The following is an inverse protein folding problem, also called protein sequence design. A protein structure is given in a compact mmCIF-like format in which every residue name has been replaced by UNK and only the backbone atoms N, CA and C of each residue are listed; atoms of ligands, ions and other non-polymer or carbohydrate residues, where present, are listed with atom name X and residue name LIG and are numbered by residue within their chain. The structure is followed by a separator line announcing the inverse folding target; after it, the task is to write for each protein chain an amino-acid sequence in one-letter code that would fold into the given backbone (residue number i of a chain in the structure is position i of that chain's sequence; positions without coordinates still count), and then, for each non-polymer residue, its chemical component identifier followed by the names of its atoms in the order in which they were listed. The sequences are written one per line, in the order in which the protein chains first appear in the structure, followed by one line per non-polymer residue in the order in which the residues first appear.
data_IF_097293228326
#
_entry.id   IF_097293228326
#
_cell.length_a   1.000
_cell.length_b   1.000
_cell.length_c   1.000
_cell.angle_alpha   90.00
_cell.angle_beta   90.00
_cell.angle_gamma   90.00
#
_symmetry.space_group_name_H-M   'P 1'
#
loop_
_entity.id
_entity.type
_entity.pdbx_description
1 polymer ?
#
# COMPACT_ATOMS: atom_id res chain seq x y z
N UNK A 1 8.33 -5.81 -17.16
CA UNK A 1 6.92 -6.12 -17.30
C UNK A 1 6.27 -5.20 -15.96
N UNK A 2 4.74 -4.80 -16.42
CA UNK A 2 4.15 -4.36 -15.10
C UNK A 2 2.78 -5.21 -15.04
N UNK A 3 2.50 -5.37 -14.05
CA UNK A 3 1.36 -5.86 -13.75
C UNK A 3 0.50 -5.38 -12.73
N UNK A 4 -1.36 -4.81 -13.23
CA UNK A 4 -1.83 -4.56 -12.29
C UNK A 4 -3.25 -4.56 -12.03
N UNK A 5 -3.47 -5.24 -10.56
CA UNK A 5 -4.35 -6.14 -10.03
C UNK A 5 -5.49 -5.04 -9.19
N UNK A 6 -6.42 -4.90 -9.58
CA UNK A 6 -7.71 -4.13 -8.80
C UNK A 6 -8.69 -4.96 -8.06
N UNK A 7 -8.94 -5.18 -6.92
CA UNK A 7 -9.48 -5.99 -6.33
C UNK A 7 -10.09 -5.51 -5.42
N UNK A 8 -11.80 -5.56 -5.43
CA UNK A 8 -13.04 -5.30 -4.61
C UNK A 8 -12.47 -6.26 -3.37
N UNK A 9 -11.73 -5.61 -2.33
CA UNK A 9 -12.05 -6.82 -0.90
C UNK A 9 -13.54 -7.00 -0.20
N UNK A 10 -13.63 -8.04 0.60
CA UNK A 10 -14.46 -8.16 0.89
C UNK A 10 -14.84 -7.38 2.35
N UNK A 11 -15.87 -6.69 2.64
CA UNK A 11 -15.90 -6.26 4.02
C UNK A 11 -15.08 -7.32 5.33
N UNK A 12 -14.12 -6.91 5.98
CA UNK A 12 -13.85 -7.37 7.11
C UNK A 12 -15.22 -7.75 8.17
N UNK A 13 -15.01 -9.23 8.82
CA UNK A 13 -15.66 -9.88 9.70
C UNK A 13 -15.09 -8.99 11.21
N UNK A 14 -15.43 -7.46 11.44
CA UNK A 14 -14.80 -6.79 12.70
C UNK A 14 -16.36 -6.80 13.32
N UNK A 15 -16.32 -7.04 14.41
CA UNK A 15 -17.51 -6.72 15.35
C UNK A 15 -17.63 -5.65 15.92
N UNK A 16 -16.90 -4.96 15.49
CA UNK A 16 -17.04 -3.06 16.39
C UNK A 16 -17.94 -2.23 15.11
N UNK A 17 -18.73 -1.36 15.85
CA UNK A 17 -19.91 -0.71 15.20
C UNK A 17 -20.07 0.61 14.58
N UNK A 18 -19.16 0.53 13.95
CA UNK A 18 -19.39 1.69 12.28
C UNK A 18 -18.69 0.79 11.30
N UNK A 19 -19.22 0.67 10.53
CA UNK A 19 -19.16 -0.55 9.18
C UNK A 19 -18.15 0.78 8.25
N UNK A 20 -16.92 -0.58 7.71
CA UNK A 20 -16.83 -0.14 6.61
C UNK A 20 -17.96 0.32 5.45
N UNK A 21 -18.40 0.95 4.42
CA UNK A 21 -19.31 0.96 3.49
C UNK A 21 -18.55 0.26 2.15
N UNK A 22 -17.19 -0.11 2.31
CA UNK A 22 -16.88 -0.39 1.13
C UNK A 22 -15.31 -0.37 0.82
N UNK A 23 -14.58 -1.15 0.47
CA UNK A 23 -12.87 -1.57 0.36
C UNK A 23 -12.56 -1.82 -1.14
N UNK A 24 -11.56 -1.46 -1.63
CA UNK A 24 -10.67 -1.74 -3.13
C UNK A 24 -9.25 -1.93 -2.54
N UNK A 25 -8.70 -3.48 -3.12
CA UNK A 25 -7.00 -3.07 -2.76
C UNK A 25 -6.56 -3.08 -4.16
N UNK A 26 -5.05 -2.32 -4.42
CA UNK A 26 -4.56 -2.33 -5.68
C UNK A 26 -3.08 -3.03 -5.28
N UNK A 27 -2.89 -4.18 -5.71
CA UNK A 27 -1.29 -4.51 -6.13
C UNK A 27 -0.88 -4.43 -7.49
N UNK A 28 0.46 -3.37 -7.66
CA UNK A 28 1.22 -3.22 -8.64
C UNK A 28 2.30 -4.51 -8.19
N UNK A 29 2.33 -5.35 -9.50
CA UNK A 29 3.65 -6.33 -9.73
C UNK A 29 4.75 -6.12 -10.74
N UNK A 30 5.73 -5.50 -10.57
CA UNK A 30 7.22 -5.73 -11.01
C UNK A 30 7.96 -6.52 -11.80
N UNK A 31 7.98 -6.92 -12.48
CA UNK A 31 9.08 -8.10 -13.25
C UNK A 31 9.91 -7.65 -14.07
N UNK A 32 11.62 -7.65 -13.86
CA UNK A 32 12.30 -6.90 -14.23
C UNK A 32 12.29 -7.94 -15.23
N UNK A 33 12.88 -7.71 -16.63
CA UNK A 33 13.49 -8.63 -17.53
C UNK A 33 15.11 -7.85 -17.99
N UNK A 34 14.93 -6.73 -17.66
CA UNK A 34 16.49 -5.66 -18.48
C UNK A 34 16.14 -4.72 -16.75
N UNK A 35 17.21 -4.26 -16.24
CA UNK A 35 17.71 -3.26 -15.51
C UNK A 35 16.50 -2.18 -15.32
N UNK A 36 15.98 -1.73 -14.53
CA UNK A 36 15.19 -0.95 -13.82
C UNK A 36 15.39 0.27 -12.94
N UNK A 37 16.09 1.47 -13.67
CA UNK A 37 16.61 2.44 -12.77
C UNK A 37 15.85 3.05 -11.45
N UNK A 38 15.99 3.51 -10.60
CA UNK A 38 15.19 3.77 -9.77
C UNK A 38 13.44 4.55 -9.46
N UNK A 39 12.25 4.29 -9.78
CA UNK A 39 11.08 4.78 -9.58
C UNK A 39 10.50 4.92 -8.64
N UNK A 40 9.01 5.98 -9.05
CA UNK A 40 8.48 5.46 -7.60
C UNK A 40 6.82 5.47 -8.38
N UNK A 41 5.77 4.71 -7.39
CA UNK A 41 4.58 4.78 -7.87
C UNK A 41 3.35 5.85 -7.21
N UNK A 42 2.96 6.73 -7.65
CA UNK A 42 2.04 7.63 -7.08
C UNK A 42 0.43 7.73 -6.87
N UNK A 43 -0.25 7.59 -5.56
CA UNK A 43 -1.31 7.26 -5.99
C UNK A 43 -2.44 9.09 -5.64
N UNK A 44 -2.81 9.66 -5.69
CA UNK A 44 -3.14 11.16 -6.24
C UNK A 44 -4.95 11.22 -6.45
N UNK A 45 -5.37 11.98 -5.08
CA UNK A 45 -6.70 11.80 -5.43
C UNK A 45 -7.40 13.95 -5.94
N UNK A 46 -7.93 14.26 -7.15
CA UNK A 46 -8.01 15.46 -7.37
C UNK A 46 -9.20 16.29 -6.57
N UNK A 47 -9.68 15.66 -5.62
CA UNK A 47 -10.90 16.71 -5.21
C UNK A 47 -10.30 16.86 -3.55
N UNK A 48 -11.51 18.28 -2.97
CA UNK A 48 -11.16 18.85 -1.49
C UNK A 48 -10.96 17.58 -0.67
N UNK A 49 -10.58 18.60 0.55
CA UNK A 49 -10.86 17.85 1.85
C UNK A 49 -10.19 16.70 2.17
N UNK A 50 -8.99 16.65 1.73
CA UNK A 50 -7.89 15.53 1.85
C UNK A 50 -6.93 15.96 2.70
N UNK A 51 -6.33 14.88 3.36
CA UNK A 51 -4.87 15.56 4.47
C UNK A 51 -4.59 14.13 5.15
N UNK A 52 -3.19 13.77 5.46
CA UNK A 52 -1.88 13.11 5.64
C UNK A 52 -3.57 12.68 7.49
N UNK A 53 -3.26 11.34 7.37
CA UNK A 53 -3.44 10.12 8.08
C UNK A 53 -2.12 9.20 8.57
N UNK A 54 -1.29 9.76 9.17
CA UNK A 54 -0.05 8.55 9.35
C UNK A 54 0.22 8.48 10.55
N UNK A 55 0.65 7.28 10.65
CA UNK A 55 1.01 6.89 12.11
C UNK A 55 2.17 5.69 12.13
N UNK A 56 2.58 5.13 13.22
CA UNK A 56 3.51 3.66 13.35
C UNK A 56 3.26 3.22 12.56
N UNK A 57 3.96 2.57 11.57
CA UNK A 57 3.54 1.79 10.26
C UNK A 57 2.94 1.96 9.24
N UNK A 58 2.39 3.01 9.10
CA UNK A 58 1.60 3.43 8.16
C UNK A 58 1.94 4.61 7.05
N UNK A 59 1.76 4.95 6.12
CA UNK A 59 1.52 6.05 5.79
C UNK A 59 0.00 6.31 4.72
N UNK A 60 -0.64 7.29 4.45
CA UNK A 60 -2.10 7.20 4.32
C UNK A 60 -2.40 8.58 4.50
N UNK A 61 -3.37 8.86 3.67
CA UNK A 61 -4.43 9.98 3.64
C UNK A 61 -5.92 9.84 3.35
N UNK A 62 -6.52 10.99 4.39
CA UNK A 62 -7.94 10.43 4.29
C UNK A 62 -9.25 11.95 3.66
N UNK A 63 -9.65 11.45 2.95
CA UNK A 63 -10.73 12.74 2.28
C UNK A 63 -12.14 12.17 2.65
N UNK A 64 -12.89 13.55 3.00
CA UNK A 64 -14.62 13.82 3.73
C UNK A 64 -15.10 14.04 2.25
N UNK A 65 -16.02 12.91 1.91
CA UNK A 65 -15.98 13.85 0.20
C UNK A 65 -18.16 12.58 0.73
N UNK A 66 -19.00 13.25 0.12
CA UNK A 66 -20.41 12.93 -0.05
C UNK A 66 -21.01 12.25 1.15
N UNK A 67 -20.68 12.40 2.63
CA UNK A 67 -21.39 11.65 3.79
C UNK A 67 -20.29 10.24 4.15
N UNK A 68 -19.43 10.62 3.14
CA UNK A 68 -17.81 9.51 3.55
C UNK A 68 -16.61 10.05 4.01
N UNK A 69 -16.03 9.36 4.71
CA UNK A 69 -14.74 9.05 4.84
C UNK A 69 -13.76 8.22 4.42
N UNK A 70 -12.90 8.53 3.36
CA UNK A 70 -12.15 7.88 2.62
C UNK A 70 -10.62 8.11 3.11
N UNK A 71 -9.82 6.63 3.36
CA UNK A 71 -8.92 6.58 3.56
C UNK A 71 -8.16 6.08 2.14
N UNK A 72 -6.75 6.43 1.86
CA UNK A 72 -5.63 5.38 0.98
C UNK A 72 -4.72 5.59 1.89
N UNK A 73 -4.65 3.94 2.14
CA UNK A 73 -3.27 3.90 2.99
C UNK A 73 -2.34 2.16 1.99
N UNK A 74 -1.30 2.98 2.79
CA UNK A 74 0.12 1.37 1.99
C UNK A 74 1.05 1.56 3.33
N UNK A 75 1.70 0.60 3.39
CA UNK A 75 3.01 0.33 4.24
C UNK A 75 4.04 1.70 4.09
N UNK A 76 4.46 1.97 5.55
CA UNK A 76 5.33 2.95 5.66
C UNK A 76 6.87 2.47 5.31
N UNK A 77 7.87 3.35 5.84
CA UNK A 77 9.08 3.44 5.11
C UNK A 77 10.03 2.16 5.82
N UNK A 78 9.29 2.07 7.20
CA UNK A 78 9.77 1.26 8.19
C UNK A 78 9.17 -0.41 7.33
N UNK A 79 7.90 -0.48 7.47
CA UNK A 79 7.32 -1.75 6.98
C UNK A 79 7.58 -1.98 5.65
N UNK A 80 8.38 -0.95 4.92
CA UNK A 80 8.28 -2.02 3.58
C UNK A 80 10.03 -1.92 4.28
N UNK A 81 10.68 -1.47 4.46
CA UNK A 81 12.15 -1.48 5.05
C UNK A 81 12.24 -3.21 5.69
N UNK A 82 11.39 -3.26 6.40
CA UNK A 82 10.76 -5.09 7.36
C UNK A 82 10.65 -5.95 5.99
N UNK A 83 9.97 -5.63 4.84
CA UNK A 83 10.00 -6.60 3.91
C UNK A 83 11.17 -6.95 3.15
N UNK A 84 12.18 -6.26 3.19
CA UNK A 84 13.20 -6.67 2.19
C UNK A 84 14.09 -7.48 2.67
N UNK A 85 14.70 -8.75 1.62
CA UNK A 85 15.30 -9.55 1.95
C UNK A 85 14.52 -10.66 2.91
N UNK A 86 12.79 -10.30 3.48
CA UNK A 86 12.18 -11.49 4.57
C UNK A 86 10.76 -10.77 4.13
N UNK A 87 10.37 -12.10 4.22
CA UNK A 87 8.35 -11.88 4.17
C UNK A 87 7.89 -12.47 5.84
N UNK A 88 6.79 -11.67 6.35
CA UNK A 88 6.05 -12.15 7.41
C UNK A 88 4.74 -12.05 6.84
N UNK A 89 3.50 -12.70 7.36
CA UNK A 89 2.50 -13.00 7.23
C UNK A 89 1.84 -11.46 7.69
N UNK A 90 2.39 -10.60 8.52
CA UNK A 90 1.95 -9.46 8.79
C UNK A 90 2.29 -8.38 7.82
N UNK A 91 3.10 -8.45 6.48
CA UNK A 91 3.74 -7.70 5.78
C UNK A 91 4.08 -8.03 4.57
N UNK A 92 3.52 -9.11 3.72
CA UNK A 92 3.29 -9.79 2.48
C UNK A 92 4.77 -10.59 2.14
N UNK A 93 4.58 -10.30 1.03
CA UNK A 93 5.46 -11.04 -0.19
C UNK A 93 7.42 -9.64 0.26
N UNK A 94 8.65 -10.56 0.03
CA UNK A 94 9.85 -9.93 0.42
C UNK A 94 9.59 -9.47 -0.92
N UNK A 95 10.54 -7.78 -0.73
CA UNK A 95 11.18 -7.20 -1.68
C UNK A 95 12.82 -7.75 -1.66
N UNK A 96 13.29 -7.33 -2.67
CA UNK A 96 14.72 -7.48 -3.02
C UNK A 96 15.92 -7.52 -2.06
N UNK A 97 16.62 -7.95 -1.49
CA UNK A 97 17.18 -7.94 -0.56
C UNK A 97 18.38 -6.81 -0.52
N UNK A 98 18.86 -6.87 -1.64
CA UNK A 98 19.79 -5.66 -1.66
C UNK A 98 19.18 -4.12 -1.74
N UNK A 99 18.27 -4.03 -1.78
CA UNK A 99 17.47 -3.23 -1.30
C UNK A 99 18.19 -2.11 -0.02
N UNK A 100 18.23 -3.23 0.95
CA UNK A 100 18.64 -3.18 2.12
C UNK A 100 19.91 -1.81 2.28
N UNK A 101 20.76 -1.95 1.49
CA UNK A 101 22.07 -1.56 1.20
C UNK A 101 21.94 0.06 0.62
N UNK A 102 20.64 0.49 -0.68
CA UNK A 102 20.26 1.44 -0.96
C UNK A 102 18.84 1.90 -0.59
N UNK A 103 18.82 1.44 0.22
CA UNK A 103 17.27 2.39 0.81
C UNK A 103 17.83 2.98 2.62
N UNK A 104 19.15 2.74 2.82
CA UNK A 104 19.50 3.79 3.79
C UNK A 104 18.73 3.55 5.40
N UNK A 105 18.82 4.55 6.12
CA UNK A 105 17.83 4.96 7.36
C UNK A 105 16.84 5.50 6.82
N UNK A 106 14.98 4.17 7.74
CA UNK A 106 13.85 5.25 7.00
C UNK A 106 13.74 6.34 7.75
N UNK A 107 12.79 6.87 6.63
CA UNK A 107 12.51 8.53 7.02
C UNK A 107 13.62 9.51 6.48
N UNK A 108 14.15 9.10 6.59
CA UNK A 108 15.76 10.07 5.82
C UNK A 108 16.32 9.82 4.67
N UNK A 109 16.06 8.39 4.02
CA UNK A 109 16.83 7.88 3.07
C UNK A 109 15.80 8.54 1.28
N UNK A 110 16.31 8.51 0.57
CA UNK A 110 15.97 8.30 -0.96
C UNK A 110 14.59 8.03 -1.00
N UNK A 111 14.68 6.80 -0.64
CA UNK A 111 13.46 5.62 -0.83
C UNK A 111 12.74 5.46 0.28
N UNK A 112 11.39 4.79 -0.16
CA UNK A 112 10.33 4.90 0.83
C UNK A 112 8.89 5.26 0.68
N UNK A 113 8.32 5.12 1.43
CA UNK A 113 6.79 6.16 1.03
C UNK A 113 6.61 7.09 1.87
N UNK A 114 5.87 8.39 1.16
CA UNK A 114 5.48 9.60 1.84
C UNK A 114 4.88 10.49 1.48
N UNK A 115 4.08 10.76 2.39
CA UNK A 115 3.09 11.74 2.14
C UNK A 115 3.00 12.86 1.24
N UNK A 116 1.92 13.23 0.22
CA UNK A 116 1.84 14.13 -0.42
C UNK A 116 0.66 15.20 0.01
N UNK A 117 0.07 16.53 -0.17
CA UNK A 117 -0.87 16.99 0.10
C UNK A 117 -2.10 16.34 -0.13
N UNK A 118 -2.07 15.41 -1.15
CA UNK A 118 -3.38 14.92 -1.83
C UNK A 118 -3.06 13.54 -2.29
N UNK A 119 -2.19 12.77 -1.79
CA UNK A 119 -1.64 11.49 -2.00
C UNK A 119 -0.42 10.84 -1.12
N UNK A 120 0.01 9.75 -1.63
CA UNK A 120 1.13 8.99 -1.30
C UNK A 120 2.07 8.79 -2.86
N UNK A 121 3.30 8.75 -2.69
CA UNK A 121 4.23 8.66 -3.26
C UNK A 121 5.10 7.54 -2.13
N UNK A 122 5.62 6.28 -3.47
CA UNK A 122 6.80 5.45 -2.91
C UNK A 122 7.52 5.38 -4.03
N UNK A 123 8.53 5.62 -3.24
CA UNK A 123 9.73 5.70 -4.10
C UNK A 123 10.94 4.28 -3.67
N UNK A 124 11.22 3.87 -4.77
CA UNK A 124 11.65 2.49 -4.60
C UNK A 124 13.00 2.29 -5.50
N UNK A 125 14.15 1.58 -4.71
CA UNK A 125 15.35 1.40 -5.42
C UNK A 125 15.16 0.39 -7.09
N UNK A 126 16.05 0.59 -7.75
CA UNK A 126 15.93 0.00 -9.32
C UNK A 126 16.02 -1.85 -8.94
N UNK A 127 15.63 -2.49 -9.79
CA UNK A 127 15.57 -3.89 -10.38
C UNK A 127 16.21 -4.11 -11.36
N UNK A 128 17.36 -5.02 -10.61
CA UNK A 128 18.27 -5.66 -11.74
C UNK A 128 17.37 -6.94 -12.63
N UNK A 129 18.00 -7.03 -13.60
CA UNK A 129 17.21 -8.32 -14.65
C UNK A 129 17.00 -9.34 -13.90
N UNK A 130 15.84 -9.80 -13.71
CA UNK A 130 15.28 -11.39 -12.87
C UNK A 130 14.60 -10.79 -12.03
N UNK A 131 14.63 -9.85 -11.15
CA UNK A 131 14.04 -9.62 -9.94
C UNK A 131 12.27 -9.10 -10.41
N UNK A 132 11.62 -9.62 -9.08
CA UNK A 132 10.28 -8.55 -9.14
C UNK A 132 10.49 -7.79 -7.46
N UNK A 133 8.84 -6.92 -7.38
CA UNK A 133 8.82 -6.68 -5.99
C UNK A 133 7.27 -6.37 -6.44
N UNK A 134 6.76 -6.46 -5.17
CA UNK A 134 4.70 -6.25 -5.26
C UNK A 134 4.76 -4.86 -4.23
N UNK A 135 4.29 -3.71 -4.71
CA UNK A 135 3.95 -3.15 -4.22
C UNK A 135 2.06 -3.01 -4.24
N UNK A 136 1.79 -2.38 -2.93
CA UNK A 136 -0.01 -2.52 -2.57
C UNK A 136 -0.33 -1.00 -2.48
N UNK A 137 -1.62 -0.32 -2.31
CA UNK A 137 -2.22 0.63 -1.78
C UNK A 137 -4.00 -0.05 -1.46
N UNK A 138 -4.34 -0.10 -0.44
CA UNK A 138 -5.69 -0.15 0.17
C UNK A 138 -6.75 1.09 0.21
N UNK A 139 -7.76 1.46 -0.18
CA UNK A 139 -8.93 2.25 -0.71
C UNK A 139 -10.30 2.07 0.57
N UNK A 140 -10.36 2.36 2.05
CA UNK A 140 -11.15 2.07 2.44
C UNK A 140 -12.07 2.91 2.93
N UNK A 141 -13.44 3.15 2.84
CA UNK A 141 -14.51 4.52 3.59
C UNK A 141 -15.61 3.82 4.52
N UNK A 142 -16.32 4.75 5.58
CA UNK A 142 -17.22 4.53 6.20
C UNK A 142 -17.83 6.15 6.15
N UNK A 143 -18.72 6.08 7.10
CA UNK A 143 -19.61 7.19 7.28
C UNK A 143 -18.97 8.18 8.03
N UNK A 144 -18.96 9.26 7.71
CA UNK A 144 -18.30 10.63 7.85
C UNK A 144 -19.06 11.11 9.48
N UNK A 145 -17.84 11.09 10.27
CA UNK A 145 -18.06 11.95 11.58
C UNK A 145 -18.33 10.66 12.66
N UNK A 146 -18.29 9.25 12.33
CA UNK A 146 -17.85 8.51 13.36
C UNK A 146 -16.82 8.59 13.88
N UNK A 147 -15.94 8.60 15.15
CA UNK A 147 -14.66 8.34 15.89
C UNK A 147 -14.27 6.87 15.77
N UNK A 148 -15.18 5.49 15.36
CA UNK A 148 -14.77 4.59 15.68
C UNK A 148 -14.20 4.23 13.80
N UNK A 149 -14.58 4.95 12.86
CA UNK A 149 -14.43 4.92 11.09
C UNK A 149 -13.22 4.10 11.41
N UNK A 150 -13.21 2.70 10.88
CA UNK A 150 -12.06 1.69 10.43
C UNK A 150 -11.57 2.14 9.39
N UNK A 151 -11.53 2.69 8.64
CA UNK A 151 -10.91 3.17 7.01
C UNK A 151 -9.56 3.41 7.22
N UNK A 152 -8.95 3.92 7.72
CA UNK A 152 -7.61 4.22 8.22
C UNK A 152 -6.82 2.61 8.53
N UNK A 153 -7.81 1.94 9.71
CA UNK A 153 -6.87 0.61 10.50
C UNK A 153 -6.75 -0.12 9.18
N UNK A 154 -8.11 0.00 8.42
CA UNK A 154 -8.01 -1.14 7.34
C UNK A 154 -7.30 -0.84 6.26
N UNK A 155 -7.05 -0.01 5.43
CA UNK A 155 -6.42 0.77 4.94
C UNK A 155 -4.95 0.17 4.71
N UNK A 156 -4.33 0.14 6.18
CA UNK A 156 -2.97 0.28 6.57
C UNK A 156 -3.05 -0.74 7.02
N UNK A 157 -3.29 -1.92 7.67
CA UNK A 157 -3.43 -3.01 8.00
C UNK A 157 -3.15 -4.08 6.78
N UNK A 158 -4.06 -4.08 5.74
CA UNK A 158 -4.19 -4.39 4.74
C UNK A 158 -2.63 -5.00 4.32
N UNK A 159 -2.45 -6.03 3.71
CA UNK A 159 -0.81 -6.58 2.44
C UNK A 159 -1.40 -7.11 1.17
N UNK A 160 0.10 -6.80 0.59
CA UNK A 160 -0.43 -7.38 -0.77
C UNK A 160 -0.93 -8.63 -0.84
N UNK A 161 -0.63 -9.77 -0.02
CA UNK A 161 -1.01 -11.40 0.40
C UNK A 161 -2.24 -11.50 0.28
N UNK A 162 -2.47 -10.93 1.31
CA UNK A 162 -4.20 -10.01 1.81
C UNK A 162 -5.06 -9.91 0.18
N UNK A 163 -4.81 -9.15 -0.41
CA UNK A 163 -5.04 -8.26 -1.36
C UNK A 163 -5.49 -9.70 -2.83
N UNK A 164 -4.10 -10.12 -3.42
CA UNK A 164 -4.26 -11.15 -4.14
C UNK A 164 -4.81 -12.35 -3.46
N UNK A 165 -5.35 -12.87 -2.33
CA UNK A 165 -6.07 -13.95 -1.71
C UNK A 165 -7.17 -13.75 -1.65
N UNK A 166 -8.12 -12.34 -2.00
CA UNK A 166 -9.02 -11.77 -2.04
C UNK A 166 -9.63 -12.27 -3.76
N UNK A 167 -8.71 -12.18 -4.84
CA UNK A 167 -8.81 -12.47 -6.02
C UNK A 167 -8.41 -14.33 -6.48
N UNK A 168 -8.56 -14.84 -5.17
CA UNK A 168 -7.78 -16.15 -5.45
C UNK A 168 -6.56 -16.15 -6.46
N UNK A 169 -5.61 -15.22 -6.47
CA UNK A 169 -4.24 -15.09 -7.12
C UNK A 169 -3.43 -14.77 -5.77
N UNK A 170 -2.15 -15.44 -6.14
CA UNK A 170 -0.92 -15.39 -5.30
C UNK A 170 0.28 -14.45 -5.80
N UNK A 171 1.27 -14.16 -5.18
CA UNK A 171 2.28 -13.08 -6.16
C UNK A 171 2.77 -13.86 -7.38
N UNK A 172 2.64 -14.95 -7.42
CA UNK A 172 3.34 -15.45 -8.45
C UNK A 172 2.83 -15.49 -9.74
N UNK A 173 0.91 -15.37 -9.47
CA UNK A 173 0.76 -15.04 -10.90
C UNK A 173 0.61 -13.54 -11.22
N UNK A 174 0.99 -12.70 -10.50
CA UNK A 174 0.97 -11.41 -10.88
C UNK A 174 2.62 -10.65 -11.53
N UNK A 175 3.62 -11.63 -11.07
CA UNK A 175 4.64 -11.24 -11.25
C UNK A 175 5.31 -12.29 -12.31
N UNK A 176 4.40 -13.51 -12.74
CA UNK A 176 4.72 -14.21 -14.26
C UNK A 176 5.25 -13.41 -15.32
#
# INVERSE_FOLDING_TARGET
MVSLVVVRLGLPDVESLDQLSGCVGVVWGFRSVTPIEPWRVEVRHEGPGCGPDTGQHLEAFTCDYAGHRMTVGTHDDEALLLRVGGSTPLLGAALPAWWQEAWGEPWEGEYGARGLDRGIEVRLPGLVAGESALLHFAIAWGPRGSDQNAAAWFATDTTPDRILAHANLSAVDVIT
#
